data_IF_182241776818
#
_entry.id   IF_182241776818
#
_cell.length_a   1.000
_cell.length_b   1.000
_cell.length_c   1.000
_cell.angle_alpha   90.00
_cell.angle_beta   90.00
_cell.angle_gamma   90.00
#
_symmetry.space_group_name_H-M   'P 1'
#
loop_
_entity.id
_entity.type
_entity.pdbx_description
1 polymer ?
#
# COMPACT_ATOMS: atom_id res chain seq x y z
N UNK A 1 4.35 -10.77 -5.88
CA UNK A 1 3.43 -9.65 -6.53
C UNK A 1 3.48 -8.34 -6.07
N UNK A 2 3.33 -7.02 -6.15
CA UNK A 2 2.84 -6.06 -5.43
C UNK A 2 1.78 -6.33 -4.60
N UNK A 3 0.47 -6.75 -4.95
CA UNK A 3 -0.52 -6.80 -4.16
C UNK A 3 -0.09 -7.61 -2.93
N UNK A 4 0.77 -8.62 -2.98
CA UNK A 4 1.19 -9.60 -2.08
C UNK A 4 2.16 -8.98 -1.10
N UNK A 5 3.19 -8.10 -1.68
CA UNK A 5 4.20 -7.31 -0.65
C UNK A 5 3.13 -6.29 0.09
N UNK A 6 1.94 -6.05 -0.46
CA UNK A 6 0.49 -5.13 0.27
C UNK A 6 -0.12 -5.65 1.39
N UNK A 7 -0.13 -7.17 1.06
CA UNK A 7 -0.97 -7.98 2.01
C UNK A 7 0.15 -8.36 3.21
N UNK A 8 1.41 -8.76 2.85
CA UNK A 8 2.31 -8.89 3.81
C UNK A 8 2.56 -7.86 4.91
N UNK A 9 2.37 -6.11 4.66
CA UNK A 9 2.27 -5.36 5.58
C UNK A 9 1.34 -5.09 6.01
N UNK A 10 0.20 -5.41 5.29
CA UNK A 10 -1.08 -4.95 5.64
C UNK A 10 -1.77 -6.34 7.38
N UNK A 11 -1.36 -7.29 6.70
CA UNK A 11 -1.02 -8.43 7.66
C UNK A 11 -0.75 -8.01 8.77
N UNK A 12 0.67 -7.20 8.83
CA UNK A 12 1.56 -6.61 10.28
C UNK A 12 0.68 -5.54 10.86
N UNK A 13 0.26 -4.42 9.53
CA UNK A 13 -0.19 -2.98 10.21
C UNK A 13 -1.32 -2.92 9.49
N UNK A 14 -2.51 -2.92 9.80
CA UNK A 14 -3.39 -2.89 9.55
C UNK A 14 -4.09 -1.40 8.82
N UNK A 15 -2.69 -0.82 8.46
CA UNK A 15 -2.75 0.09 7.04
C UNK A 15 -1.14 0.25 6.48
N UNK A 16 -1.19 0.46 5.63
CA UNK A 16 0.37 0.76 4.31
C UNK A 16 0.41 1.98 3.81
N UNK A 17 1.56 2.51 4.38
CA UNK A 17 1.77 3.73 3.15
C UNK A 17 2.18 3.19 1.80
N UNK A 18 2.25 4.47 0.61
CA UNK A 18 3.05 3.92 -0.83
C UNK A 18 4.28 3.97 -0.68
N UNK A 19 4.90 4.50 0.51
CA UNK A 19 7.00 4.57 0.90
C UNK A 19 6.93 3.10 1.24
N UNK A 20 6.01 2.91 2.30
CA UNK A 20 6.64 1.38 2.42
C UNK A 20 6.65 0.23 1.89
N UNK A 21 5.33 0.33 1.22
CA UNK A 21 5.19 -0.73 -0.29
C UNK A 21 6.67 -0.21 -1.33
N UNK A 22 6.95 0.65 -1.53
CA UNK A 22 7.85 1.00 -2.36
C UNK A 22 9.65 0.18 -1.44
N UNK A 23 9.42 0.98 -0.34
CA UNK A 23 10.85 0.53 0.46
C UNK A 23 10.73 -1.34 0.28
N UNK A 24 9.40 -1.94 1.11
CA UNK A 24 9.65 -3.39 1.09
C UNK A 24 9.72 -3.71 -0.19
N UNK A 25 9.28 -3.51 -1.74
CA UNK A 25 9.82 -4.04 -3.03
C UNK A 25 11.37 -3.78 -3.44
N UNK A 26 11.75 -2.74 -2.79
CA UNK A 26 13.02 -1.81 -2.82
C UNK A 26 14.12 -3.15 -1.93
N UNK A 27 13.70 -3.25 -0.92
CA UNK A 27 14.04 -4.73 -0.30
C UNK A 27 13.91 -6.22 -0.75
N UNK A 28 13.36 -6.07 -1.57
CA UNK A 28 13.01 -7.55 -2.20
C UNK A 28 13.65 -7.27 -3.67
N UNK A 29 14.55 -6.72 -3.66
CA UNK A 29 15.08 -6.66 -5.46
C UNK A 29 14.32 -5.73 -6.49
N UNK A 30 13.09 -5.42 -6.46
CA UNK A 30 12.32 -4.73 -6.82
C UNK A 30 12.27 -3.46 -6.91
N UNK A 31 12.25 -2.72 -8.12
CA UNK A 31 12.56 -1.18 -8.26
C UNK A 31 11.19 -0.59 -8.91
N UNK A 32 10.67 -0.13 -8.40
CA UNK A 32 9.27 0.21 -8.79
C UNK A 32 9.53 1.70 -9.31
N UNK A 33 8.88 2.26 -10.54
CA UNK A 33 8.69 4.01 -9.69
C UNK A 33 7.50 4.67 -9.11
N UNK A 34 7.51 5.16 -8.37
CA UNK A 34 6.39 5.84 -7.11
C UNK A 34 5.34 5.73 -8.18
N UNK A 35 5.21 6.42 -9.46
CA UNK A 35 4.08 7.22 -10.36
C UNK A 35 3.26 5.62 -10.65
N UNK A 36 4.29 4.36 -11.13
CA UNK A 36 3.75 3.41 -11.46
C UNK A 36 3.33 2.35 -10.45
N UNK A 37 3.87 2.49 -9.36
CA UNK A 37 3.48 1.72 -7.98
C UNK A 37 2.16 2.81 -7.36
N UNK A 38 1.78 3.73 -7.33
CA UNK A 38 0.46 4.51 -7.05
C UNK A 38 -0.30 4.15 -8.49
N UNK A 39 -0.31 3.97 -9.84
CA UNK A 39 -0.93 3.86 -10.54
C UNK A 39 -1.84 2.05 -10.51
N UNK A 40 -0.74 1.23 -9.96
CA UNK A 40 -0.92 -0.02 -9.53
C UNK A 40 -2.17 -0.38 -8.35
N UNK A 41 -1.54 0.33 -7.30
CA UNK A 41 -2.28 0.38 -6.26
C UNK A 41 -3.76 1.12 -6.44
N UNK A 42 -3.59 2.34 -7.52
CA UNK A 42 -5.30 2.82 -7.62
C UNK A 42 -6.23 1.60 -8.51
N UNK A 43 -5.47 0.79 -9.62
CA UNK A 43 -5.87 -0.53 -10.34
C UNK A 43 -6.50 -1.16 -9.09
N UNK A 44 -5.83 -2.07 -8.36
CA UNK A 44 -6.29 -2.49 -7.13
C UNK A 44 -7.52 -2.41 -6.09
N UNK A 45 -7.42 -1.11 -5.85
CA UNK A 45 -8.43 -0.01 -5.55
C UNK A 45 -9.69 -0.28 -6.23
N UNK A 46 -9.59 -0.01 -7.88
CA UNK A 46 -10.90 -0.41 -8.56
C UNK A 46 -10.95 -1.58 -8.63
N UNK A 47 -10.10 -2.78 -8.36
CA UNK A 47 -10.61 -3.95 -8.28
C UNK A 47 -11.32 -3.95 -6.85
N UNK A 48 -11.10 -3.85 -6.13
CA UNK A 48 -11.90 -3.49 -4.46
C UNK A 48 -10.94 -4.42 -3.65
N UNK A 49 -9.63 -5.09 -3.95
CA UNK A 49 -8.93 -5.48 -3.30
C UNK A 49 -8.14 -4.69 -1.88
N UNK A 50 -7.89 -3.62 -2.38
CA UNK A 50 -7.59 -2.63 -1.35
C UNK A 50 -8.36 -0.84 -1.43
N UNK A 51 -8.37 0.05 -0.33
CA UNK A 51 -8.95 1.34 -0.32
C UNK A 51 -8.23 2.07 0.24
N UNK A 52 -8.32 3.63 -0.45
CA UNK A 52 -6.99 4.36 0.31
C UNK A 52 -8.26 5.06 1.68
N UNK A 53 -7.65 5.29 2.56
CA UNK A 53 -8.48 5.84 3.45
C UNK A 53 -7.24 6.91 3.92
N UNK A 54 -7.64 8.31 5.12
CA UNK A 54 -7.09 9.15 5.82
C UNK A 54 -7.08 8.48 6.63
N UNK A 55 -6.21 8.66 7.51
CA UNK A 55 -5.84 8.52 8.98
C UNK A 55 -4.96 9.36 9.65
N UNK A 56 -5.51 9.52 11.08
CA UNK A 56 -4.45 10.48 11.62
C UNK A 56 -3.63 9.66 12.48
N UNK A 57 -2.53 9.49 11.95
CA UNK A 57 -1.59 8.91 12.46
C UNK A 57 -0.27 10.07 13.54
N UNK A 58 0.19 10.89 14.66
CA UNK A 58 0.30 11.32 15.74
C UNK A 58 -0.17 12.76 15.49
N UNK A 59 -1.47 12.54 14.82
CA UNK A 59 -2.10 14.74 15.00
C UNK A 59 -1.82 15.21 13.19
N UNK A 60 -1.16 13.96 12.56
CA UNK A 60 -0.79 14.35 11.20
C UNK A 60 -2.19 13.15 10.68
N UNK A 61 -2.57 14.15 9.44
CA UNK A 61 -3.26 13.70 8.50
C UNK A 61 -2.35 12.74 7.38
N UNK A 62 -2.39 11.24 7.25
CA UNK A 62 -1.32 10.25 6.45
C UNK A 62 -2.49 9.94 5.56
N UNK A 63 -2.41 9.57 4.24
CA UNK A 63 -2.83 8.55 3.13
C UNK A 63 -2.51 7.53 3.51
N UNK A 64 -3.00 6.37 3.58
CA UNK A 64 -2.97 4.62 3.78
C UNK A 64 -3.77 3.79 2.85
N UNK A 65 -3.23 2.75 2.45
CA UNK A 65 -3.74 1.60 1.91
C UNK A 65 -4.29 0.80 3.18
N UNK A 66 -5.54 0.58 3.41
CA UNK A 66 -6.14 -0.69 3.55
C UNK A 66 -6.42 -1.77 3.16
N UNK A 67 -6.55 -3.16 3.40
CA UNK A 67 -6.57 -4.50 2.46
C UNK A 67 -8.00 -4.95 3.07
N UNK A 68 -8.99 -5.01 2.32
CA UNK A 68 -10.61 -4.79 2.28
C UNK A 68 -10.56 -6.78 1.98
N UNK A 69 -9.83 -7.48 1.40
CA UNK A 69 -9.94 -8.88 1.34
C UNK A 69 -10.05 -9.22 2.52
N UNK A 70 -11.27 -9.99 2.96
CA UNK A 70 -11.58 -11.10 3.64
C UNK A 70 -10.64 -12.48 3.51
#
# INVERSE_FOLDING_TARGET
MILETVSDIARKKKSVETKEIADALRKKGKYVKFTELVNKLKMFEGYGFIKREVVSVNNVPKLVWKIYSY
#
